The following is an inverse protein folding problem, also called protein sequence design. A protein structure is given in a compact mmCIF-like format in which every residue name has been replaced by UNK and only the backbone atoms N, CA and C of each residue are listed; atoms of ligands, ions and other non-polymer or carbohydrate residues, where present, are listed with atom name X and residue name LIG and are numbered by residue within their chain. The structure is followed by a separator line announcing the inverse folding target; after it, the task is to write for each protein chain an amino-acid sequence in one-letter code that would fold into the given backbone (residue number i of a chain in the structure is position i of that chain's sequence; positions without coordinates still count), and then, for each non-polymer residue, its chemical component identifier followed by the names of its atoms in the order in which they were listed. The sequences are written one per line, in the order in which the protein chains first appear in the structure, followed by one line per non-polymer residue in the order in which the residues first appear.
data_IF_004909372478
#
_entry.id   IF_004909372478
#
_cell.length_a   1.000
_cell.length_b   1.000
_cell.length_c   1.000
_cell.angle_alpha   90.00
_cell.angle_beta   90.00
_cell.angle_gamma   90.00
#
_symmetry.space_group_name_H-M   'P 1'
#
loop_
_entity.id
_entity.type
_entity.pdbx_description
1 polymer ?
#
# COMPACT_ATOMS: atom_id res chain seq x y z
N UNK A 1 -10.51 -6.46 -5.48
CA UNK A 1 -10.30 -7.61 -5.90
C UNK A 1 -9.74 -6.99 -7.74
N UNK A 2 -9.07 -7.02 -7.96
CA UNK A 2 -8.34 -6.12 -9.72
C UNK A 2 -8.78 -7.57 -10.41
N UNK A 3 -9.29 -8.68 -10.39
CA UNK A 3 -9.29 -9.92 -10.61
C UNK A 3 -8.30 -10.65 -11.59
N UNK A 4 -7.25 -10.29 -11.63
CA UNK A 4 -6.07 -10.56 -11.77
C UNK A 4 -5.00 -11.84 -11.36
N UNK A 5 -4.76 -12.70 -11.74
CA UNK A 5 -4.31 -14.21 -10.96
C UNK A 5 -3.95 -14.09 -9.52
N UNK A 6 -3.46 -13.17 -8.67
CA UNK A 6 -2.73 -13.16 -7.24
C UNK A 6 -4.34 -12.40 -6.74
N UNK A 7 -5.16 -11.76 -6.81
CA UNK A 7 -6.52 -11.35 -6.62
C UNK A 7 -7.10 -12.45 -6.41
N UNK A 8 -7.54 -13.30 -7.22
CA UNK A 8 -8.22 -14.65 -7.60
C UNK A 8 -7.63 -15.86 -6.82
N UNK A 9 -6.15 -15.89 -6.52
CA UNK A 9 -5.66 -17.05 -6.20
C UNK A 9 -5.65 -16.77 -4.58
N UNK A 10 -5.98 -15.31 -3.83
CA UNK A 10 -6.21 -14.71 -2.68
C UNK A 10 -7.51 -15.26 -2.49
N UNK A 11 -8.39 -15.40 -3.12
CA UNK A 11 -9.89 -15.75 -2.88
C UNK A 11 -10.05 -17.23 -2.81
N UNK A 12 -9.84 -17.67 -3.52
CA UNK A 12 -9.83 -19.13 -3.61
C UNK A 12 -8.70 -20.12 -2.31
N UNK A 13 -7.59 -19.54 -1.71
CA UNK A 13 -6.67 -19.86 -1.14
C UNK A 13 -7.57 -19.55 0.68
N UNK A 14 -8.28 -18.31 0.24
CA UNK A 14 -8.79 -17.89 1.80
C UNK A 14 -10.03 -18.46 1.68
N UNK A 15 -11.27 -18.91 0.77
CA UNK A 15 -12.36 -19.56 1.25
C UNK A 15 -12.12 -20.97 1.53
N UNK A 16 -11.23 -21.63 0.88
CA UNK A 16 -10.35 -23.13 1.52
C UNK A 16 -9.99 -23.32 2.67
N UNK A 17 -9.39 -22.15 3.09
CA UNK A 17 -9.07 -22.28 4.39
C UNK A 17 -9.98 -22.08 5.46
N UNK A 18 -11.48 -21.78 5.20
CA UNK A 18 -12.43 -21.91 5.92
C UNK A 18 -13.09 -20.52 6.21
N UNK A 19 -12.23 -19.44 5.56
CA UNK A 19 -12.39 -17.66 5.76
C UNK A 19 -13.39 -17.18 5.52
N UNK A 20 -14.32 -16.92 6.20
CA UNK A 20 -15.69 -15.86 5.77
C UNK A 20 -15.24 -14.79 5.36
N UNK A 21 -15.32 -14.39 3.63
CA UNK A 21 -14.81 -13.69 2.63
C UNK A 21 -15.87 -13.19 1.94
N UNK A 22 -15.70 -11.77 1.69
CA UNK A 22 -16.08 -10.78 1.14
C UNK A 22 -15.15 -10.01 0.07
N UNK A 23 -15.02 -10.61 -1.35
CA UNK A 23 -14.66 -9.73 -2.27
C UNK A 23 -14.96 -8.18 -2.46
N UNK A 24 -13.84 -7.11 -2.18
CA UNK A 24 -14.12 -5.57 -2.95
C UNK A 24 -13.37 -5.67 -4.05
N UNK A 25 -14.26 -4.88 -5.14
CA UNK A 25 -13.77 -4.61 -6.39
C UNK A 25 -13.99 -2.92 -6.57
N UNK A 26 -12.43 -2.43 -6.61
CA UNK A 26 -12.63 -1.14 -6.70
C UNK A 26 -12.64 -0.75 -8.49
N UNK A 27 -14.08 -0.05 -8.31
CA UNK A 27 -13.85 0.72 -10.28
C UNK A 27 -13.50 2.45 -10.41
N UNK A 28 -12.08 2.42 -10.84
CA UNK A 28 -11.82 4.09 -10.88
C UNK A 28 -11.85 4.82 -12.45
N UNK A 29 -12.83 4.20 -13.29
CA UNK A 29 -13.48 4.34 -14.34
C UNK A 29 -12.85 5.00 -14.80
N UNK A 30 -11.85 4.41 -14.96
CA UNK A 30 -10.65 5.02 -16.18
C UNK A 30 -10.59 4.24 -17.73
N UNK A 31 -10.83 3.67 -17.83
CA UNK A 31 -11.23 3.19 -18.76
C UNK A 31 -12.51 2.16 -19.39
N UNK A 32 -12.99 2.70 -20.50
CA UNK A 32 -14.40 1.60 -21.14
C UNK A 32 -14.22 0.26 -21.14
N UNK A 33 -15.44 -0.31 -20.23
CA UNK A 33 -15.51 -1.64 -19.98
C UNK A 33 -14.85 -2.63 -18.21
N UNK A 34 -15.00 -1.21 -17.87
CA UNK A 34 -14.27 -1.63 -16.18
C UNK A 34 -15.43 -2.12 -15.46
N UNK A 35 -16.81 -1.58 -15.87
CA UNK A 35 -17.84 -2.84 -15.69
C UNK A 35 -17.93 -3.99 -15.16
N UNK A 36 -17.33 -4.66 -16.73
CA UNK A 36 -17.40 -6.12 -16.95
C UNK A 36 -16.28 -6.84 -16.18
N UNK A 37 -15.16 -5.95 -15.79
CA UNK A 37 -14.41 -6.25 -14.67
C UNK A 37 -15.15 -6.54 -13.04
N UNK A 38 -16.21 -5.68 -12.89
CA UNK A 38 -16.68 -6.26 -11.72
C UNK A 38 -17.70 -7.17 -11.82
N UNK A 39 -18.11 -7.68 -13.06
CA UNK A 39 -19.08 -8.32 -13.00
C UNK A 39 -18.37 -10.12 -13.08
N UNK A 40 -16.69 -10.01 -13.84
CA UNK A 40 -15.70 -11.13 -13.54
C UNK A 40 -16.10 -11.54 -12.02
N UNK A 41 -15.48 -10.44 -11.56
CA UNK A 41 -14.99 -10.42 -10.02
C UNK A 41 -15.87 -11.17 -9.37
N UNK A 42 -17.46 -10.55 -9.23
CA UNK A 42 -18.73 -10.59 -8.54
C UNK A 42 -18.65 -12.43 -9.17
N UNK A 43 -18.44 -12.65 -10.26
CA UNK A 43 -18.94 -14.45 -10.44
C UNK A 43 -17.91 -15.26 -9.83
N UNK A 44 -17.07 -14.91 -9.97
CA UNK A 44 -15.63 -15.68 -9.23
C UNK A 44 -15.54 -15.65 -7.80
N UNK A 45 -16.41 -14.43 -7.27
CA UNK A 45 -16.64 -14.34 -5.64
C UNK A 45 -17.82 -15.62 -5.33
N UNK A 46 -18.93 -15.27 -6.35
CA UNK A 46 -20.29 -16.18 -6.24
C UNK A 46 -19.90 -18.02 -6.44
N UNK A 47 -18.95 -17.99 -6.92
CA UNK A 47 -18.72 -19.66 -7.69
C UNK A 47 -17.35 -20.10 -6.05
N UNK A 48 -17.17 -19.58 -5.23
CA UNK A 48 -16.16 -19.80 -4.21
C UNK A 48 -17.47 -19.32 -2.51
N UNK A 49 -18.41 -18.95 -2.87
CA UNK A 49 -19.10 -18.53 -1.78
C UNK A 49 -18.73 -17.38 -0.92
N UNK A 50 -17.95 -16.37 -1.32
CA UNK A 50 -17.87 -15.20 -1.11
C UNK A 50 -18.73 -14.11 -1.46
N UNK A 51 -19.02 -13.28 -0.68
CA UNK A 51 -19.59 -11.70 -0.75
C UNK A 51 -18.92 -11.04 -1.52
N UNK A 52 -19.92 -10.32 -1.97
CA UNK A 52 -19.24 -9.19 -2.67
C UNK A 52 -19.56 -7.86 -3.11
N UNK A 53 -18.77 -6.72 -3.22
CA UNK A 53 -18.31 -5.13 -3.25
C UNK A 53 -17.87 -5.06 -4.07
N UNK A 54 -18.70 -3.84 -4.62
CA UNK A 54 -18.15 -3.14 -5.83
C UNK A 54 -18.49 -1.68 -5.44
N UNK A 55 -16.81 -0.84 -5.74
CA UNK A 55 -17.37 0.40 -5.28
C UNK A 55 -16.22 1.42 -6.15
N UNK A 56 -17.55 2.19 -6.74
CA UNK A 56 -16.68 3.29 -7.94
C UNK A 56 -15.93 4.83 -7.14
N UNK A 57 -14.74 4.44 -7.40
CA UNK A 57 -13.76 6.17 -6.91
C UNK A 57 -13.43 6.78 -8.27
N UNK A 58 -13.88 8.07 -7.95
CA UNK A 58 -13.14 9.05 -8.76
C UNK A 58 -12.08 9.32 -8.75
N UNK A 59 -11.37 9.05 -9.79
CA UNK A 59 -9.80 9.95 -9.45
C UNK A 59 -9.85 11.36 -10.63
N UNK A 60 -9.56 12.45 -9.27
CA UNK A 60 -9.46 13.58 -9.37
C UNK A 60 -8.32 14.25 -10.60
N UNK A 61 -8.52 15.05 -11.35
CA UNK A 61 -7.12 15.71 -12.43
C UNK A 61 -6.09 15.98 -11.36
N UNK A 62 -4.64 15.86 -12.12
CA UNK A 62 -4.04 16.11 -11.48
C UNK A 62 -2.57 15.17 -12.36
N UNK A 63 -1.27 15.60 -12.03
CA UNK A 63 -0.16 14.99 -11.69
C UNK A 63 -0.35 13.60 -11.09
N UNK A 64 0.76 13.02 -11.29
CA UNK A 64 0.55 11.76 -10.88
C UNK A 64 -0.46 10.50 -10.65
N UNK A 65 -1.05 10.22 -12.00
CA UNK A 65 -2.15 9.44 -12.28
C UNK A 65 -2.36 8.31 -10.98
N UNK A 66 -1.18 7.70 -11.08
CA UNK A 66 -0.98 5.81 -10.70
C UNK A 66 -0.92 6.24 -9.27
N UNK A 67 -0.56 7.39 -8.39
CA UNK A 67 -0.35 7.60 -6.85
C UNK A 67 -1.85 8.39 -6.48
N UNK A 68 -2.71 8.65 -7.45
CA UNK A 68 -3.88 9.22 -6.86
C UNK A 68 -5.30 8.11 -7.12
N UNK A 69 -5.07 7.21 -7.80
CA UNK A 69 -5.93 6.29 -7.72
C UNK A 69 -5.20 5.12 -7.06
N UNK A 70 -4.12 5.05 -6.74
CA UNK A 70 -3.88 3.95 -5.58
C UNK A 70 -4.50 4.44 -4.17
N UNK A 71 -4.53 6.25 -3.82
CA UNK A 71 -4.87 6.66 -2.92
C UNK A 71 -6.41 6.33 -2.96
N UNK A 72 -6.96 6.74 -3.85
CA UNK A 72 -8.04 6.37 -4.08
C UNK A 72 -9.05 5.02 -3.47
N UNK A 73 -8.46 4.60 -4.08
CA UNK A 73 -8.61 2.91 -4.06
C UNK A 73 -8.66 2.50 -2.52
N UNK A 74 -7.47 2.77 -2.30
CA UNK A 74 -7.22 2.37 -0.64
C UNK A 74 -8.04 3.28 0.30
N UNK A 75 -8.52 4.68 -0.01
CA UNK A 75 -9.11 4.73 0.50
C UNK A 75 -10.84 4.49 0.65
N UNK A 76 -11.30 3.72 0.02
CA UNK A 76 -12.83 3.21 -0.32
C UNK A 76 -12.61 1.73 -0.15
N UNK A 77 -11.50 1.06 0.40
CA UNK A 77 -11.85 -0.26 1.11
C UNK A 77 -11.52 0.19 2.40
N UNK A 78 -12.35 -1.18 2.86
CA UNK A 78 -12.46 -1.42 4.23
C UNK A 78 -11.09 -1.59 5.14
N UNK A 79 -10.95 -0.88 6.44
CA UNK A 79 -9.04 -1.11 7.56
C UNK A 79 -9.47 -2.77 7.43
N UNK A 80 -8.04 -3.20 7.72
CA UNK A 80 -8.03 -4.28 7.25
C UNK A 80 -7.55 -4.92 6.16
N UNK A 81 -8.17 -4.62 4.94
CA UNK A 81 -8.34 -5.42 4.13
C UNK A 81 -7.23 -6.24 3.58
N UNK A 82 -7.15 -7.58 3.33
CA UNK A 82 -5.99 -8.02 2.56
C UNK A 82 -5.63 -7.92 0.99
N UNK A 83 -4.72 -8.28 0.42
CA UNK A 83 -4.24 -8.13 -0.95
C UNK A 83 -2.94 -9.21 -1.19
N UNK A 84 -3.61 -10.07 -2.56
CA UNK A 84 -3.05 -10.85 -3.39
C UNK A 84 -1.43 -10.56 -3.37
N UNK A 85 -0.71 -10.03 -2.58
CA UNK A 85 0.67 -9.49 -3.22
C UNK A 85 1.49 -11.28 -3.06
N UNK A 86 2.53 -11.50 -3.60
CA UNK A 86 3.43 -12.27 -3.73
C UNK A 86 4.52 -12.02 -3.64
N UNK A 87 5.31 -13.19 -3.37
CA UNK A 87 7.04 -13.06 -2.66
C UNK A 87 7.46 -12.32 -4.15
N UNK A 88 7.29 -12.63 -5.48
CA UNK A 88 7.37 -11.24 -6.82
C UNK A 88 7.22 -9.97 -6.03
N UNK A 89 6.03 -9.65 -5.80
CA UNK A 89 5.79 -8.17 -5.23
C UNK A 89 6.91 -7.81 -4.00
N UNK A 90 7.03 -8.91 -3.24
CA UNK A 90 7.72 -8.06 -2.18
C UNK A 90 8.89 -7.78 -2.44
N UNK A 91 9.91 -8.71 -3.26
CA UNK A 91 11.02 -8.31 -4.14
C UNK A 91 11.21 -7.10 -4.77
N UNK A 92 9.90 -7.46 -5.69
CA UNK A 92 9.97 -5.55 -6.59
C UNK A 92 10.00 -4.51 -5.53
N UNK A 93 9.78 -4.59 -4.43
CA UNK A 93 8.64 -3.38 -3.62
C UNK A 93 10.80 -3.07 -2.67
N UNK A 94 11.28 -4.31 -2.23
CA UNK A 94 12.67 -4.23 -1.59
C UNK A 94 13.51 -3.84 -2.46
N UNK A 95 13.37 -3.80 -4.07
CA UNK A 95 14.75 -3.19 -4.86
C UNK A 95 13.92 -1.52 -4.69
N UNK A 96 13.08 -1.67 -5.31
CA UNK A 96 12.76 -0.09 -5.22
C UNK A 96 12.46 0.51 -4.15
N UNK A 97 12.41 0.17 -2.86
CA UNK A 97 12.34 1.14 -1.31
C UNK A 97 14.45 0.83 -1.69
N UNK A 98 14.91 0.16 -2.18
CA UNK A 98 16.67 0.18 -1.88
C UNK A 98 16.62 1.52 -2.80
N UNK A 99 16.48 1.45 -3.79
CA UNK A 99 16.92 2.41 -4.61
C UNK A 99 16.39 3.91 -4.29
N UNK A 100 15.26 3.80 -3.30
CA UNK A 100 14.83 5.47 -3.41
C UNK A 100 15.91 5.64 -1.91
N UNK A 101 16.94 4.76 -1.22
CA UNK A 101 17.45 4.62 -0.42
C UNK A 101 17.48 4.87 1.11
N UNK A 102 16.35 3.71 1.39
CA UNK A 102 15.37 3.18 2.24
C UNK A 102 16.17 2.43 3.27
N UNK A 103 16.50 2.73 4.41
CA UNK A 103 16.60 1.90 5.77
C UNK A 103 15.76 0.55 5.88
N UNK A 104 16.46 0.26 7.11
CA UNK A 104 15.86 -0.64 7.93
C UNK A 104 14.35 -1.12 7.47
N UNK A 105 13.32 0.07 8.04
CA UNK A 105 11.65 0.22 7.96
C UNK A 105 11.21 0.03 6.66
N UNK A 106 11.93 0.65 5.61
CA UNK A 106 11.22 0.32 4.32
C UNK A 106 11.94 -0.56 3.59
N UNK A 107 12.86 -1.38 3.98
CA UNK A 107 13.20 -2.47 3.13
C UNK A 107 12.84 -3.69 4.14
N UNK A 108 12.04 -3.69 5.17
CA UNK A 108 10.84 -4.61 5.75
C UNK A 108 9.56 -4.99 5.03
N UNK A 109 9.76 -3.93 4.04
CA UNK A 109 8.44 -3.99 2.85
C UNK A 109 7.46 -4.07 3.66
N UNK A 110 6.46 -5.19 2.72
CA UNK A 110 4.91 -5.49 3.23
C UNK A 110 4.75 -6.81 4.29
N UNK A 111 3.50 -6.49 4.84
CA UNK A 111 3.53 -7.63 6.05
C UNK A 111 3.02 -8.76 5.97
N UNK A 112 2.89 -9.40 6.38
CA UNK A 112 2.16 -10.56 6.45
C UNK A 112 0.59 -10.55 6.76
N UNK A 113 0.20 -9.75 7.34
CA UNK A 113 -0.86 -9.58 8.64
C UNK A 113 -1.72 -9.14 6.87
N UNK A 114 -1.89 -8.32 6.04
CA UNK A 114 -2.34 -8.25 5.19
C UNK A 114 -2.35 -8.55 3.70
N UNK A 115 -0.79 -9.37 4.02
CA UNK A 115 -0.47 -9.50 2.22
C UNK A 115 -0.05 -11.25 2.75
N UNK A 116 -1.46 -12.24 2.57
CA UNK A 116 -1.32 -13.51 2.76
C UNK A 116 -0.14 -14.63 2.02
N UNK A 117 -0.16 -14.21 0.69
CA UNK A 117 0.08 -14.42 0.02
C UNK A 117 1.65 -14.36 -0.46
N UNK A 118 2.37 -13.47 0.73
CA UNK A 118 4.35 -13.33 0.36
C UNK A 118 4.88 -14.47 0.25
N UNK A 119 4.58 -15.78 0.80
CA UNK A 119 5.48 -16.76 0.94
C UNK A 119 4.75 -17.47 -1.13
N UNK A 120 3.59 -16.99 -1.56
CA UNK A 120 4.32 -17.37 -2.65
C UNK A 120 4.31 -16.61 -3.92
N UNK A 121 4.94 -17.51 -4.66
CA UNK A 121 5.36 -16.78 -6.18
C UNK A 121 4.60 -17.00 -7.25
N UNK A 122 4.21 -15.68 -7.89
CA UNK A 122 3.24 -15.48 -8.68
C UNK A 122 2.67 -17.10 -9.89
N UNK A 123 4.13 -17.29 -10.61
CA UNK A 123 3.85 -18.87 -11.33
C UNK A 123 3.00 -19.41 -10.35
N UNK A 124 2.75 -19.56 -9.05
CA UNK A 124 1.94 -20.72 -8.38
C UNK A 124 0.27 -19.89 -8.65
N UNK A 125 0.28 -18.85 -8.15
CA UNK A 125 -0.82 -18.22 -8.23
C UNK A 125 -1.54 -18.07 -9.77
N UNK A 126 -0.85 -18.16 -10.54
CA UNK A 126 -1.15 -18.76 -11.85
C UNK A 126 -1.58 -19.71 -12.13
N UNK A 127 -0.83 -20.70 -11.91
CA UNK A 127 -1.18 -22.16 -11.50
C UNK A 127 -2.22 -22.66 -11.40
N UNK A 128 -2.68 -21.81 -9.74
CA UNK A 128 -3.73 -21.99 -9.19
C UNK A 128 -5.14 -21.98 -10.16
N UNK A 129 -4.67 -20.74 -10.14
CA UNK A 129 -6.45 -19.82 -11.23
C UNK A 129 -6.18 -21.00 -13.00
N UNK A 130 -5.70 -21.17 -13.39
CA UNK A 130 -5.35 -22.61 -14.25
C UNK A 130 -5.96 -23.73 -13.90
N UNK A 131 -5.65 -24.45 -12.75
CA UNK A 131 -5.91 -25.48 -12.48
C UNK A 131 -7.55 -25.59 -11.92
N UNK A 132 -8.05 -24.14 -11.39
CA UNK A 132 -9.43 -24.04 -11.15
C UNK A 132 -10.39 -23.62 -11.98
N UNK A 133 -9.44 -23.47 -13.62
CA UNK A 133 -10.52 -22.85 -14.46
C UNK A 133 -10.69 -21.54 -14.30
N UNK A 134 -10.23 -20.55 -13.70
CA UNK A 134 -10.43 -19.24 -13.67
C UNK A 134 -9.58 -18.44 -14.79
N UNK A 135 -10.48 -17.30 -15.26
CA UNK A 135 -9.58 -16.57 -16.16
C UNK A 135 -9.45 -15.27 -15.58
N UNK A 136 -8.07 -15.10 -15.45
CA UNK A 136 -7.30 -13.75 -14.75
C UNK A 136 -7.31 -12.30 -15.68
N UNK A 137 -8.07 -11.82 -15.07
CA UNK A 137 -7.61 -10.55 -16.08
C UNK A 137 -6.54 -10.14 -16.46
N UNK A 138 -5.81 -9.90 -17.77
CA UNK A 138 -4.59 -9.61 -17.86
C UNK A 138 -5.52 -7.56 -17.87
N UNK A 139 -4.35 -6.45 -17.60
CA UNK A 139 -4.44 -5.61 -16.75
C UNK A 139 -3.11 -5.09 -18.20
N UNK A 140 -3.03 -4.43 -18.91
CA UNK A 140 -2.58 -3.82 -20.16
C UNK A 140 -1.13 -3.07 -19.33
N UNK A 141 -1.69 -2.57 -18.35
CA UNK A 141 -0.76 -1.21 -17.84
C UNK A 141 0.56 -2.05 -16.94
N UNK A 142 0.25 -3.68 -16.68
CA UNK A 142 1.09 -4.40 -16.64
C UNK A 142 2.75 -4.70 -17.12
N UNK A 143 2.31 -4.08 -18.37
CA UNK A 143 3.15 -4.03 -19.09
C UNK A 143 4.26 -2.62 -20.00
N UNK A 144 3.73 -1.86 -19.16
CA UNK A 144 3.76 -0.44 -19.51
C UNK A 144 5.72 -0.46 -18.91
N UNK A 145 6.72 0.41 -19.74
CA UNK A 145 7.62 0.41 -19.37
C UNK A 145 7.65 1.89 -18.74
N UNK A 146 6.88 2.72 -18.98
CA UNK A 146 6.77 3.89 -17.89
C UNK A 146 6.71 3.50 -16.47
N UNK A 147 6.04 2.89 -16.05
CA UNK A 147 6.44 2.28 -14.54
C UNK A 147 7.00 1.66 -13.96
N UNK A 148 8.21 2.27 -13.48
CA UNK A 148 9.24 1.59 -12.48
C UNK A 148 8.97 0.68 -11.79
N UNK A 149 7.96 0.22 -11.90
CA UNK A 149 7.61 -1.35 -10.70
C UNK A 149 8.05 -2.35 -12.42
N UNK A 150 7.25 -2.59 -13.48
CA UNK A 150 7.70 -3.25 -14.27
C UNK A 150 8.90 -3.34 -15.22
N UNK A 151 9.59 -2.02 -14.74
CA UNK A 151 10.79 -2.09 -15.24
C UNK A 151 12.12 -3.28 -13.98
N UNK A 152 11.53 -3.28 -12.94
CA UNK A 152 12.35 -3.29 -11.40
C UNK A 152 11.63 -4.87 -11.97
N UNK A 153 10.38 -5.40 -12.25
CA UNK A 153 9.89 -7.00 -12.75
C UNK A 153 10.45 -7.19 -14.10
N UNK A 154 10.76 -6.55 -15.18
CA UNK A 154 11.21 -7.06 -16.49
C UNK A 154 12.36 -6.77 -16.95
N UNK A 155 13.25 -5.89 -15.92
CA UNK A 155 14.53 -5.90 -16.43
C UNK A 155 15.57 -5.94 -15.20
N UNK A 156 15.27 -5.70 -13.89
CA UNK A 156 16.15 -5.50 -12.80
C UNK A 156 16.30 -6.77 -12.36
N UNK A 157 15.19 -7.67 -11.96
CA UNK A 157 14.84 -9.12 -11.06
C UNK A 157 15.19 -9.73 -12.04
N UNK A 158 15.56 -10.40 -13.30
CA UNK A 158 16.05 -10.99 -14.46
C UNK A 158 16.98 -10.95 -14.26
N UNK A 159 17.93 -9.57 -14.29
CA UNK A 159 19.35 -9.35 -14.32
C UNK A 159 19.60 -9.68 -13.18
N UNK A 160 19.18 -8.97 -11.98
CA UNK A 160 20.19 -9.81 -10.68
C UNK A 160 19.86 -11.32 -10.31
N UNK A 161 19.25 -11.67 -11.11
CA UNK A 161 18.90 -13.71 -10.84
C UNK A 161 20.15 -13.97 -11.86
N UNK A 162 20.37 -13.53 -13.13
CA UNK A 162 21.35 -13.96 -13.64
C UNK A 162 22.80 -13.74 -12.98
N UNK A 163 23.09 -12.64 -13.11
CA UNK A 163 24.18 -11.96 -11.80
C UNK A 163 24.57 -12.97 -10.21
N UNK A 164 23.62 -13.57 -10.21
CA UNK A 164 23.81 -13.94 -8.54
C UNK A 164 23.59 -15.62 -9.52
N UNK A 165 23.36 -15.92 -10.46
CA UNK A 165 23.45 -17.58 -10.55
C UNK A 165 22.19 -18.17 -10.39
N UNK A 166 20.97 -17.54 -10.00
CA UNK A 166 19.74 -18.11 -8.91
C UNK A 166 18.85 -17.04 -9.15
N UNK A 167 17.73 -18.08 -8.63
CA UNK A 167 16.38 -16.88 -8.42
C UNK A 167 16.83 -15.81 -7.05
N UNK A 168 16.61 -14.68 -7.28
CA UNK A 168 16.57 -13.88 -6.25
C UNK A 168 15.66 -13.31 -5.40
N UNK A 169 14.23 -14.15 -6.15
CA UNK A 169 13.08 -13.40 -5.18
C UNK A 169 12.80 -13.90 -4.22
N UNK A 170 13.12 -15.58 -4.00
CA UNK A 170 12.84 -15.48 -1.93
C UNK A 170 14.10 -14.95 -1.39
N UNK A 171 15.42 -14.84 -1.88
CA UNK A 171 16.25 -14.31 -1.13
C UNK A 171 15.92 -12.77 -0.67
N UNK A 172 15.08 -12.28 -1.30
CA UNK A 172 14.47 -10.43 -0.89
C UNK A 172 13.61 -10.75 -0.50
N UNK A 173 12.46 -11.17 -0.75
CA UNK A 173 11.45 -11.73 0.14
C UNK A 173 12.22 -12.31 1.56
N UNK A 174 12.83 -13.05 2.11
CA UNK A 174 13.60 -13.82 3.15
C UNK A 174 14.27 -12.18 4.02
N UNK A 175 14.83 -12.23 3.05
CA UNK A 175 15.80 -10.72 3.72
C UNK A 175 14.79 -9.35 3.98
N UNK A 176 13.54 -9.26 3.97
CA UNK A 176 12.35 -7.80 4.04
C UNK A 176 12.15 -8.45 5.43
N UNK A 177 11.68 -9.85 5.63
CA UNK A 177 11.38 -10.80 6.55
C UNK A 177 12.11 -10.35 7.82
N UNK A 178 13.51 -10.74 7.74
CA UNK A 178 14.80 -10.46 8.69
C UNK A 178 14.73 -8.93 9.24
N UNK A 179 14.82 -8.09 8.45
CA UNK A 179 14.74 -6.48 8.47
C UNK A 179 13.30 -6.24 9.51
N UNK A 180 12.10 -6.92 8.83
CA UNK A 180 10.72 -6.27 9.91
C UNK A 180 11.26 -6.98 11.32
N UNK A 181 11.78 -7.95 11.51
CA UNK A 181 11.71 -8.48 12.99
C UNK A 181 12.95 -7.70 13.58
N UNK A 182 13.80 -7.27 12.89
CA UNK A 182 14.91 -6.28 13.63
C UNK A 182 14.27 -5.24 13.35
N UNK A 183 13.34 -4.09 12.43
CA UNK A 183 12.18 -3.08 12.60
C UNK A 183 11.63 -3.28 13.83
N UNK A 184 11.38 -4.36 14.15
CA UNK A 184 10.03 -4.55 15.30
C UNK A 184 11.16 -4.65 16.77
N UNK A 185 11.77 -4.85 16.95
CA UNK A 185 13.01 -5.19 17.96
C UNK A 185 13.38 -4.10 18.00
N UNK A 186 13.49 -3.38 17.49
CA UNK A 186 14.32 -1.88 17.55
C UNK A 186 13.01 -0.74 17.81
N UNK A 187 12.21 -1.05 17.36
CA UNK A 187 10.58 0.06 17.77
C UNK A 187 10.66 -0.68 18.96
N UNK A 188 10.52 -1.96 19.72
CA UNK A 188 10.47 -1.93 21.32
C UNK A 188 11.52 -1.77 22.03
N UNK A 189 12.43 -1.70 21.57
CA UNK A 189 13.88 -1.32 22.57
C UNK A 189 13.60 -0.21 22.26
N UNK A 190 13.54 0.97 21.50
CA UNK A 190 13.41 2.89 21.33
C UNK A 190 12.51 3.01 22.91
N UNK A 191 13.41 3.98 23.65
CA UNK A 191 13.00 4.93 24.44
C UNK A 191 11.22 5.72 24.10
N UNK A 192 10.84 5.98 24.84
CA UNK A 192 9.39 6.86 23.62
C UNK A 192 9.98 8.11 23.73
N UNK A 193 9.94 8.63 22.80
CA UNK A 193 10.27 10.07 22.40
C UNK A 193 9.27 10.78 22.08
N UNK A 194 8.60 11.88 22.63
CA UNK A 194 7.66 12.96 21.99
C UNK A 194 8.44 13.69 20.83
N UNK A 195 7.77 13.02 19.56
CA UNK A 195 8.41 13.97 18.72
C UNK A 195 8.03 15.51 18.20
N UNK A 196 7.17 15.65 19.14
CA UNK A 196 6.73 17.06 18.98
C UNK A 196 7.56 18.10 19.58
N UNK A 197 8.09 17.20 21.04
CA UNK A 197 9.25 18.08 22.08
C UNK A 197 10.38 17.99 21.48
N UNK A 198 11.09 18.98 20.94
CA UNK A 198 12.03 19.36 20.48
C UNK A 198 13.19 19.48 21.03
N UNK A 199 13.17 19.62 22.63
CA UNK A 199 14.10 19.08 23.35
C UNK A 199 14.36 18.04 24.07
N UNK A 200 13.32 16.65 23.63
CA UNK A 200 13.30 15.70 23.49
C UNK A 200 14.07 15.36 22.12
N UNK A 201 13.99 15.52 21.15
CA UNK A 201 14.32 14.98 20.03
C UNK A 201 16.13 15.86 19.77
N UNK A 202 16.18 16.87 20.01
CA UNK A 202 17.71 16.86 20.24
C UNK A 202 18.47 16.87 21.58
N UNK A 203 17.49 16.23 22.43
CA UNK A 203 18.59 15.09 23.79
C UNK A 203 18.82 13.90 23.35
N UNK A 204 18.15 13.70 22.22
CA UNK A 204 17.59 12.13 21.96
C UNK A 204 19.05 11.59 21.08
N UNK A 205 19.43 10.05 20.74
CA UNK A 205 20.65 9.90 20.47
C UNK A 205 20.20 10.45 18.67
N UNK A 206 20.99 10.20 17.55
CA UNK A 206 20.05 10.94 16.20
C UNK A 206 19.38 9.53 15.59
N UNK A 207 19.79 8.48 15.86
CA UNK A 207 18.83 6.96 15.52
C UNK A 207 17.54 7.26 15.87
N UNK A 208 17.36 7.29 17.51
CA UNK A 208 15.80 7.48 17.58
C UNK A 208 15.60 8.65 17.75
N UNK A 209 16.03 9.94 17.81
CA UNK A 209 15.21 11.11 16.96
C UNK A 209 15.36 10.80 15.66
N UNK A 210 15.27 10.04 14.51
CA UNK A 210 15.00 9.78 13.41
C UNK A 210 14.12 9.15 13.59
N UNK A 211 13.84 8.24 14.04
CA UNK A 211 12.74 6.91 14.02
C UNK A 211 11.34 8.28 14.98
N UNK A 212 11.65 8.58 15.82
CA UNK A 212 10.22 9.51 16.69
C UNK A 212 9.69 10.14 15.48
N UNK A 213 10.63 11.39 14.54
CA UNK A 213 9.88 12.03 13.83
C UNK A 213 9.25 11.27 12.50
N UNK A 214 10.16 10.40 12.06
CA UNK A 214 9.62 9.16 10.80
C UNK A 214 8.13 8.56 11.33
N UNK A 215 8.58 8.28 12.32
CA UNK A 215 6.97 7.44 13.38
C UNK A 215 5.67 8.56 13.21
N UNK A 216 6.48 9.75 14.08
CA UNK A 216 5.20 10.88 13.93
C UNK A 216 4.65 11.47 12.74
N UNK A 217 5.44 11.41 11.55
CA UNK A 217 5.14 11.95 9.83
C UNK A 217 4.45 10.80 9.39
N UNK A 218 4.70 9.46 9.57
CA UNK A 218 3.77 8.58 9.23
C UNK A 218 2.62 8.28 9.50
N UNK A 219 2.13 8.46 10.94
CA UNK A 219 0.63 8.89 11.48
C UNK A 219 0.11 10.02 11.11
N UNK A 220 0.41 11.36 10.72
CA UNK A 220 0.49 12.35 10.27
C UNK A 220 -0.26 12.11 8.47
N UNK A 221 0.20 11.46 8.13
CA UNK A 221 -0.40 10.67 6.47
C UNK A 221 -2.01 10.25 6.95
N UNK A 222 -2.02 9.53 8.45
CA UNK A 222 -3.17 8.90 7.85
C UNK A 222 -3.17 7.81 7.63
N UNK A 223 -2.22 6.92 7.92
CA UNK A 223 -1.52 5.69 7.08
C UNK A 223 -2.07 4.75 8.08
N UNK A 224 -2.87 5.18 9.49
CA UNK A 224 -3.44 3.92 9.91
C UNK A 224 -3.89 2.62 9.87
N UNK A 225 -4.22 2.52 7.99
CA UNK A 225 -4.77 1.46 7.86
C UNK A 225 -4.21 0.91 5.87
N UNK A 226 -3.24 1.30 5.51
CA UNK A 226 -3.16 1.00 4.09
C UNK A 226 -2.42 1.84 3.30
N UNK A 227 -2.42 3.09 3.31
CA UNK A 227 -2.04 3.95 2.01
C UNK A 227 -1.22 4.99 2.75
N UNK A 228 0.15 4.98 2.51
CA UNK A 228 1.19 5.54 2.44
C UNK A 228 1.64 5.56 0.92
N UNK A 229 1.62 6.27 0.09
CA UNK A 229 1.51 6.79 -1.14
C UNK A 229 3.51 6.58 -1.32
N UNK A 230 4.34 7.39 0.00
CA UNK A 230 5.73 7.09 -0.11
C UNK A 230 6.09 7.47 1.52
N UNK A 231 6.55 6.64 2.49
CA UNK A 231 6.81 6.83 3.95
C UNK A 231 7.54 8.12 3.40
N UNK A 232 8.16 8.95 4.83
CA UNK A 232 8.67 10.41 4.72
C UNK A 232 10.53 9.87 3.98
N UNK A 233 10.75 10.81 3.22
CA UNK A 233 12.19 10.75 2.75
C UNK A 233 12.90 11.12 3.77
N UNK A 234 14.49 10.20 3.94
CA UNK A 234 15.48 10.37 4.90
C UNK A 234 15.67 12.22 4.61
N UNK A 235 15.72 12.86 4.00
CA UNK A 235 15.91 14.01 3.68
C UNK A 235 14.79 14.89 4.43
N UNK A 236 13.43 14.64 4.22
CA UNK A 236 12.16 15.28 5.33
C UNK A 236 12.35 15.42 6.84
N UNK A 237 12.99 14.12 7.59
CA UNK A 237 13.15 13.82 8.60
C UNK A 237 14.27 14.99 9.28
N UNK A 238 15.22 14.83 8.18
CA UNK A 238 16.65 15.67 8.47
C UNK A 238 16.19 16.90 8.86
N UNK A 239 14.92 17.69 7.64
CA UNK A 239 14.77 18.83 7.72
C UNK A 239 14.04 18.85 9.16
N UNK A 240 13.19 18.16 9.54
CA UNK A 240 12.48 18.33 10.68
C UNK A 240 13.52 18.29 11.93
N UNK A 241 13.95 17.44 11.76
CA UNK A 241 15.08 17.66 12.75
C UNK A 241 15.49 18.94 13.32
N UNK A 242 15.78 19.52 11.87
CA UNK A 242 16.84 21.19 11.49
C UNK A 242 15.84 22.24 12.16
N UNK A 243 13.93 21.95 12.25
CA UNK A 243 13.54 22.92 13.31
C UNK A 243 13.49 22.18 14.32
N UNK A 244 13.69 21.23 14.57
CA UNK A 244 13.81 21.08 16.20
C UNK A 244 14.79 21.35 16.92
N UNK A 245 16.26 21.56 16.24
CA UNK A 245 17.60 22.43 16.65
C UNK A 245 17.50 23.64 16.83
N UNK A 246 16.20 24.14 16.00
CA UNK A 246 16.62 25.60 15.86
C UNK A 246 17.16 26.04 13.93
N UNK A 247 17.50 25.02 13.41
CA UNK A 247 18.35 25.31 12.40
C UNK A 247 17.49 26.51 11.58
N UNK A 248 15.90 25.92 11.49
CA UNK A 248 15.31 26.79 10.77
C UNK A 248 13.77 26.65 11.73
N UNK A 249 13.28 27.91 10.70
CA UNK A 249 11.77 27.87 12.17
C UNK A 249 10.63 27.13 11.17
N UNK A 250 10.94 26.52 10.23
CA UNK A 250 10.10 25.54 10.09
C UNK A 250 10.28 24.89 8.63
N UNK A 251 10.14 24.12 8.26
CA UNK A 251 9.66 23.09 6.77
C UNK A 251 8.41 22.73 6.18
N UNK A 252 8.67 22.47 4.47
CA UNK A 252 7.61 21.52 4.19
C UNK A 252 7.81 20.24 4.23
N UNK A 253 7.26 19.24 4.03
CA UNK A 253 6.64 17.88 3.93
C UNK A 253 5.96 17.47 3.38
N UNK A 254 6.11 17.42 2.17
CA UNK A 254 5.44 16.51 1.08
C UNK A 254 4.19 15.56 1.43
N UNK A 255 3.31 15.77 1.25
CA UNK A 255 1.88 14.91 1.50
C UNK A 255 1.91 14.87 2.98
N UNK A 256 2.14 15.53 4.06
CA UNK A 256 1.47 15.98 5.21
C UNK A 256 1.68 17.90 5.71
N UNK A 257 2.39 18.63 4.70
CA UNK A 257 2.12 19.81 4.89
C UNK A 257 3.27 20.40 6.02
N UNK A 258 3.03 22.02 6.27
CA UNK A 258 4.02 22.64 7.24
C UNK A 258 4.56 22.15 8.71
N UNK A 259 5.77 21.58 8.94
CA UNK A 259 5.95 22.05 10.31
C UNK A 259 6.67 22.94 10.86
N UNK A 260 6.21 23.33 11.86
CA UNK A 260 6.81 24.82 12.26
C UNK A 260 6.81 24.55 13.63
N UNK A 261 8.19 24.96 14.38
CA UNK A 261 8.41 25.37 15.66
C UNK A 261 7.89 26.41 16.23
N UNK A 262 7.49 26.09 17.72
CA UNK A 262 6.68 27.40 18.41
C UNK A 262 6.83 27.18 20.16
N UNK A 263 8.33 27.69 20.51
CA UNK A 263 8.72 27.46 21.73
C UNK A 263 9.25 26.07 21.72
N UNK A 264 9.59 25.67 22.48
CA UNK A 264 9.82 23.95 22.54
C UNK A 264 8.78 23.30 22.08
N UNK A 265 7.97 23.27 21.28
CA UNK A 265 6.71 22.27 20.32
C UNK A 265 6.88 22.45 18.80
N UNK A 266 7.38 21.23 17.68
CA UNK A 266 7.07 21.20 17.12
C UNK A 266 5.14 21.07 16.86
N UNK A 267 4.63 21.52 15.59
CA UNK A 267 3.40 21.18 15.34
C UNK A 267 3.17 21.19 13.50
N UNK A 268 2.38 19.97 13.20
CA UNK A 268 2.16 20.44 11.57
C UNK A 268 1.23 21.57 11.54
N UNK A 269 0.93 21.99 11.03
CA UNK A 269 -0.20 23.30 10.07
C UNK A 269 -0.57 22.54 8.70
N UNK A 270 -1.80 22.13 9.13
CA UNK A 270 -2.27 21.02 8.36
C UNK A 270 -2.79 22.42 6.65
N UNK A 271 -2.41 22.17 5.92
CA UNK A 271 -2.80 22.79 4.67
C UNK A 271 -4.25 22.13 4.04
N UNK A 272 -4.86 22.63 4.07
CA UNK A 272 -6.41 22.18 3.31
C UNK A 272 -5.79 20.93 2.47
N UNK A 273 -6.79 20.23 3.54
CA UNK A 273 -6.70 18.57 3.69
C UNK A 273 -7.78 18.55 2.41
N UNK A 274 -7.71 18.35 1.41
CA UNK A 274 -8.73 17.86 0.19
C UNK A 274 -9.89 16.20 1.08
N UNK A 275 -10.90 17.24 1.76
CA UNK A 275 -12.09 16.17 1.96
C UNK A 275 -12.58 15.55 0.38
N UNK A 276 -12.05 14.28 0.44
CA UNK A 276 -12.87 13.76 -0.06
C UNK A 276 -14.37 13.30 0.33
N UNK A 277 -15.45 13.76 -0.41
CA UNK A 277 -16.77 13.46 -0.15
C UNK A 277 -17.08 12.18 -0.22
N UNK A 278 -17.47 10.99 0.35
CA UNK A 278 -18.04 9.85 -0.42
C UNK A 278 -19.42 9.99 -0.38
N UNK A 279 -19.87 9.49 -1.76
CA UNK A 279 -20.90 10.13 -2.04
C UNK A 279 -21.97 8.54 -1.46
N UNK A 280 -22.16 8.01 -0.35
CA UNK A 280 -22.97 6.90 -0.32
C UNK A 280 -23.97 7.02 -1.32
N UNK A 281 -24.24 5.69 -2.36
CA UNK A 281 -25.61 5.66 -2.68
C UNK A 281 -26.07 4.64 -1.87
N UNK A 282 -28.02 5.96 -1.70
CA UNK A 282 -28.56 5.08 -0.92
C UNK A 282 -29.07 4.10 -1.67
N UNK A 283 -29.47 2.58 -1.19
CA UNK A 283 -29.68 1.17 -1.28
C UNK A 283 -31.35 1.44 -1.37
N UNK A 284 -32.01 2.35 -1.32
CA UNK A 284 -33.86 2.31 -1.56
C UNK A 284 -34.14 3.23 -2.69
N UNK A 285 -34.31 2.37 -3.45
CA UNK A 285 -34.66 2.63 -5.00
C UNK A 285 -35.67 1.33 -5.52
N UNK A 286 -35.99 0.39 -5.01
CA UNK A 286 -36.59 -0.73 -5.41
C UNK A 286 -37.72 -0.19 -5.72
N UNK A 287 -38.66 0.40 -6.33
CA UNK A 287 -40.48 0.53 -6.64
C UNK A 287 -40.87 -1.32 -7.14
N UNK A 288 -41.67 -1.37 -5.98
CA UNK A 288 -42.35 -2.34 -6.20
C UNK A 288 -43.72 -1.96 -7.40
N UNK A 289 -43.50 -2.85 -8.48
CA UNK A 289 -44.10 -2.62 -9.20
C UNK A 289 -45.24 -2.69 -9.42
N UNK A 290 -46.73 -2.32 -9.27
CA UNK A 290 -48.14 -3.06 -9.34
C UNK A 290 -48.50 -3.89 -10.80
N UNK A 291 -48.82 -5.31 -9.81
CA UNK A 291 -49.33 -5.89 -10.19
C UNK A 291 -50.70 -5.82 -10.49
N UNK A 292 -51.69 -5.94 -12.01
CA UNK A 292 -53.20 -5.65 -12.54
C UNK A 292 -53.63 -6.97 -12.30
N UNK A 293 -55.07 -6.80 -12.02
CA UNK A 293 -55.88 -7.98 -12.22
C UNK A 293 -56.56 -7.88 -13.33
#
# INVERSE_FOLDING_TARGET
MSGGPDSLALLVLATAAGCAVTAWHVDHGLRPGSGDEAAAVGAAAARYGAGFQAVRVEVGAGPNLEDRARRARLGALPAGVCTGHTADDQAETVLLALLRGAGVEGLSAMGPARHPLLGLRRWETVALCRDEGLEPIDDPTNHDPAVRRNRVRHELLPLAADIAGRDVVPLLARTAAILRGDAELLAGAAPPIDPTDAVALTGASPPAARRAVRAWLLDATGAGAGSVPYPPSAAAVERVLGVARGDATACEVAGIGRIARSGQRLRIDAGVAHRVEVATADPAGVRRGDVPQ
#
